data_IF_113814892352
#
_entry.id   IF_113814892352
#
_cell.length_a   1.000
_cell.length_b   1.000
_cell.length_c   1.000
_cell.angle_alpha   90.00
_cell.angle_beta   90.00
_cell.angle_gamma   90.00
#
_symmetry.space_group_name_H-M   'P 1'
#
loop_
_entity.id
_entity.type
_entity.pdbx_description
1 polymer ?
#
# COMPACT_ATOMS: atom_id res chain seq x y z
N UNK A 1 40.79 -4.88 -0.82
CA UNK A 1 39.70 -5.42 -0.95
C UNK A 1 38.64 -5.15 0.33
N UNK A 2 37.28 -4.85 -0.10
CA UNK A 2 36.36 -3.88 0.67
C UNK A 2 36.10 -5.06 1.78
N UNK A 3 35.91 -4.43 3.11
CA UNK A 3 36.13 -4.86 4.15
C UNK A 3 34.69 -5.73 4.45
N UNK A 4 34.39 -7.59 4.41
CA UNK A 4 33.41 -8.57 4.83
C UNK A 4 32.58 -7.64 5.69
N UNK A 5 31.53 -7.69 5.58
CA UNK A 5 30.46 -7.36 6.89
C UNK A 5 29.79 -8.55 7.32
N UNK A 6 29.82 -8.36 8.95
CA UNK A 6 29.33 -9.21 9.42
C UNK A 6 27.94 -8.77 9.81
N UNK A 7 26.93 -9.92 9.98
CA UNK A 7 25.48 -9.26 11.06
C UNK A 7 25.35 -8.54 11.83
N UNK A 8 24.80 -7.29 12.60
CA UNK A 8 24.95 -6.33 13.11
C UNK A 8 25.55 -5.15 12.79
N UNK A 9 26.54 -5.53 11.68
CA UNK A 9 27.21 -4.15 11.26
C UNK A 9 26.61 -3.28 10.55
N UNK A 10 27.01 -2.26 10.85
CA UNK A 10 26.16 -0.72 10.23
C UNK A 10 26.31 -0.68 8.98
N UNK A 11 25.29 0.14 7.94
CA UNK A 11 25.06 0.29 6.40
C UNK A 11 24.31 1.74 6.81
N UNK A 12 25.62 2.64 5.77
CA UNK A 12 24.73 3.90 5.99
C UNK A 12 24.42 3.77 4.07
N UNK A 13 23.47 4.43 4.56
CA UNK A 13 22.38 5.40 3.14
C UNK A 13 22.39 6.49 3.25
N UNK A 14 23.13 7.21 2.29
CA UNK A 14 22.96 9.13 2.34
C UNK A 14 22.23 9.03 0.36
N UNK A 15 21.18 9.81 0.35
CA UNK A 15 20.54 10.25 -0.50
C UNK A 15 21.06 11.10 -1.62
N UNK A 16 20.68 11.15 -2.81
CA UNK A 16 21.79 12.18 -3.59
C UNK A 16 21.08 13.54 -3.05
N UNK A 17 21.33 14.81 -3.52
CA UNK A 17 20.70 16.30 -3.49
C UNK A 17 20.01 16.17 -4.65
N UNK A 18 19.37 15.37 -6.32
CA UNK A 18 19.06 15.34 -7.07
C UNK A 18 18.73 14.16 -7.23
N UNK A 19 18.01 13.55 -6.00
CA UNK A 19 17.41 12.13 -6.36
C UNK A 19 15.95 12.58 -7.06
N UNK A 20 15.25 11.10 -7.28
CA UNK A 20 13.94 11.33 -8.04
C UNK A 20 12.99 11.19 -6.81
N UNK A 21 12.12 12.86 -7.10
CA UNK A 21 10.85 12.56 -6.22
C UNK A 21 9.89 11.49 -5.87
N UNK A 22 10.05 10.70 -6.72
CA UNK A 22 9.53 9.22 -6.47
C UNK A 22 10.01 8.42 -5.88
N UNK A 23 11.24 8.11 -5.67
CA UNK A 23 12.32 7.70 -5.08
C UNK A 23 11.82 8.46 -3.62
N UNK A 24 11.84 9.43 -3.13
CA UNK A 24 11.91 10.41 -2.27
C UNK A 24 10.59 10.07 -1.15
N UNK A 25 9.76 10.33 -2.23
CA UNK A 25 8.25 9.58 -1.57
C UNK A 25 7.85 8.26 -1.44
N UNK A 26 8.43 7.33 -2.05
CA UNK A 26 8.14 5.54 -1.81
C UNK A 26 9.28 5.93 -0.08
N UNK A 27 10.53 6.37 -0.13
CA UNK A 27 11.38 6.38 1.26
C UNK A 27 10.40 7.32 2.49
N UNK A 28 10.06 8.52 1.91
CA UNK A 28 9.25 8.92 3.03
C UNK A 28 7.74 8.32 3.60
N UNK A 29 6.69 7.28 2.70
CA UNK A 29 6.08 6.53 2.36
C UNK A 29 6.59 4.92 4.01
N UNK A 30 7.69 4.87 4.56
CA UNK A 30 7.74 3.34 4.54
C UNK A 30 8.11 4.09 6.03
N UNK A 31 6.58 3.04 6.53
CA UNK A 31 7.07 3.49 8.81
C UNK A 31 8.56 2.54 9.22
N UNK A 32 9.06 1.57 8.27
CA UNK A 32 10.08 1.06 8.88
C UNK A 32 11.13 0.93 7.74
N UNK A 33 12.14 1.48 6.85
CA UNK A 33 12.97 1.43 6.31
C UNK A 33 13.60 0.50 5.84
N UNK A 34 14.03 -0.42 7.24
CA UNK A 34 15.02 -1.18 7.31
C UNK A 34 14.68 -2.27 6.45
N UNK A 35 13.55 -2.66 7.39
CA UNK A 35 12.35 -3.70 6.76
C UNK A 35 12.14 -3.67 5.59
N UNK A 36 11.60 -2.86 4.64
CA UNK A 36 11.40 -3.05 3.37
C UNK A 36 13.09 -2.61 2.40
N UNK A 37 14.11 -2.39 3.30
CA UNK A 37 15.41 -2.26 1.91
C UNK A 37 15.42 -4.09 2.48
N UNK A 38 15.72 -4.88 3.81
CA UNK A 38 15.64 -6.28 3.89
C UNK A 38 15.05 -6.91 2.44
N UNK A 39 13.78 -6.64 2.33
CA UNK A 39 12.89 -7.39 1.95
C UNK A 39 13.28 -7.08 0.40
N UNK A 40 13.27 -6.09 -0.41
CA UNK A 40 13.86 -6.04 -1.41
C UNK A 40 15.28 -6.71 -1.95
N UNK A 41 15.94 -6.83 -0.66
CA UNK A 41 17.48 -7.07 -0.87
C UNK A 41 17.19 -8.54 -1.27
N UNK A 42 16.27 -9.22 -0.09
CA UNK A 42 15.83 -11.12 0.15
C UNK A 42 14.83 -11.27 -1.24
N UNK A 43 14.37 -10.40 -1.54
CA UNK A 43 14.10 -10.29 -3.30
C UNK A 43 14.49 -10.70 -4.47
N UNK A 44 15.57 -9.71 -4.39
CA UNK A 44 16.58 -9.77 -5.79
C UNK A 44 17.93 -11.10 -5.18
N UNK A 45 17.69 -11.16 -4.54
CA UNK A 45 18.57 -12.29 -3.91
C UNK A 45 17.67 -13.97 -4.25
N UNK A 46 16.28 -13.92 -4.34
CA UNK A 46 15.50 -15.10 -4.42
C UNK A 46 15.53 -15.29 -6.24
N UNK A 47 15.89 -13.87 -6.67
CA UNK A 47 14.91 -14.00 -8.24
C UNK A 47 16.62 -14.31 -8.88
N UNK A 48 17.77 -13.88 -8.59
CA UNK A 48 18.87 -13.92 -9.44
C UNK A 48 19.88 -14.64 -8.33
N UNK A 49 20.08 -14.64 -7.30
CA UNK A 49 20.83 -15.18 -6.20
C UNK A 49 21.99 -14.25 -5.70
N UNK A 50 22.83 -14.67 -5.00
CA UNK A 50 23.53 -13.73 -4.20
C UNK A 50 24.60 -13.04 -5.07
N UNK A 51 24.51 -11.60 -5.95
CA UNK A 51 25.47 -11.37 -7.20
C UNK A 51 25.54 -10.06 -6.63
N UNK A 52 27.04 -9.22 -7.42
CA UNK A 52 27.12 -7.82 -7.50
C UNK A 52 25.99 -7.43 -8.34
N UNK A 53 24.61 -6.37 -7.91
CA UNK A 53 23.68 -5.88 -8.74
C UNK A 53 24.51 -4.95 -9.88
N UNK A 54 25.34 -4.15 -9.53
CA UNK A 54 25.89 -3.24 -9.94
C UNK A 54 26.38 -3.25 -11.42
N UNK A 55 26.51 -4.74 -11.41
CA UNK A 55 26.97 -5.76 -12.75
C UNK A 55 26.29 -5.98 -13.97
N UNK A 56 24.96 -5.70 -13.51
CA UNK A 56 23.74 -6.04 -13.80
C UNK A 56 22.49 -5.31 -14.32
N UNK A 57 22.73 -4.00 -13.82
CA UNK A 57 21.93 -3.05 -13.79
C UNK A 57 22.73 -1.73 -14.78
N UNK A 58 21.59 -0.98 -15.73
CA UNK A 58 22.40 0.22 -15.86
C UNK A 58 22.48 1.02 -14.82
N UNK A 59 23.81 2.16 -14.93
CA UNK A 59 24.36 3.31 -13.51
C UNK A 59 23.20 4.70 -14.09
N UNK A 60 22.86 4.48 -14.70
CA UNK A 60 21.79 5.92 -15.14
C UNK A 60 20.44 4.61 -15.52
N UNK A 61 19.28 5.79 -14.50
CA UNK A 61 18.02 5.05 -14.80
C UNK A 61 17.09 6.28 -15.03
N UNK A 62 16.33 6.63 -15.77
CA UNK A 62 15.36 7.56 -15.83
C UNK A 62 14.08 7.10 -16.67
N UNK A 63 13.45 6.35 -16.23
CA UNK A 63 12.53 5.27 -16.50
C UNK A 63 11.39 5.80 -15.05
N UNK A 64 11.49 6.01 -13.78
CA UNK A 64 10.64 5.90 -12.78
C UNK A 64 9.43 7.00 -13.49
N UNK A 65 9.77 8.22 -14.45
CA UNK A 65 8.56 8.65 -14.40
C UNK A 65 7.74 8.16 -15.67
N UNK A 66 8.53 7.72 -16.62
CA UNK A 66 7.17 7.11 -17.65
C UNK A 66 6.62 6.06 -16.71
N UNK A 67 7.07 4.77 -16.08
CA UNK A 67 6.58 3.87 -15.51
C UNK A 67 5.61 4.61 -14.15
N UNK A 68 5.63 6.01 -13.90
CA UNK A 68 4.03 6.25 -12.64
C UNK A 68 3.10 6.85 -13.70
N UNK A 69 3.18 7.33 -15.04
CA UNK A 69 2.26 7.42 -15.48
C UNK A 69 1.81 6.28 -15.94
N UNK A 70 1.65 4.84 -16.14
CA UNK A 70 1.62 3.91 -16.57
C UNK A 70 0.90 3.50 -15.99
N UNK A 71 1.43 3.96 -14.22
CA UNK A 71 0.65 2.62 -12.69
C UNK A 71 -0.87 3.81 -12.39
N UNK A 72 -0.66 5.30 -12.89
CA UNK A 72 -1.32 5.69 -12.93
C UNK A 72 -2.35 5.65 -13.57
N UNK A 73 -2.18 5.91 -15.04
CA UNK A 73 -3.22 5.29 -16.27
C UNK A 73 -4.02 4.05 -15.53
N UNK A 74 -3.71 3.28 -15.39
CA UNK A 74 -3.89 1.88 -15.50
C UNK A 74 -4.88 2.00 -13.58
N UNK A 75 -4.17 2.47 -13.10
CA UNK A 75 -5.33 3.04 -11.60
C UNK A 75 -6.70 3.40 -11.87
N UNK A 76 -6.49 4.74 -12.48
CA UNK A 76 -7.63 5.48 -12.79
C UNK A 76 -9.00 4.64 -13.88
N UNK A 77 -8.01 3.58 -14.55
CA UNK A 77 -8.65 2.95 -15.90
C UNK A 77 -9.21 1.68 -15.10
N UNK A 78 -8.91 1.01 -13.62
CA UNK A 78 -9.52 0.26 -13.04
C UNK A 78 -10.64 1.05 -12.08
N UNK A 79 -10.58 2.09 -11.41
CA UNK A 79 -11.45 3.19 -10.59
C UNK A 79 -12.38 3.55 -11.56
N UNK A 80 -12.67 3.76 -13.06
CA UNK A 80 -13.77 3.19 -13.88
C UNK A 80 -14.55 2.42 -14.51
N UNK A 81 -13.98 1.33 -14.29
CA UNK A 81 -14.40 -0.40 -14.59
C UNK A 81 -15.72 -0.38 -12.99
N UNK A 82 -14.66 -0.08 -12.12
CA UNK A 82 -15.41 -0.17 -10.84
C UNK A 82 -16.59 0.36 -10.82
N UNK A 83 -16.35 2.01 -11.22
CA UNK A 83 -18.02 2.84 -11.48
C UNK A 83 -18.80 2.01 -12.21
N UNK A 84 -18.48 1.85 -13.13
CA UNK A 84 -19.63 0.61 -14.47
C UNK A 84 -20.23 -0.46 -14.15
N UNK A 85 -19.44 -1.00 -13.06
CA UNK A 85 -19.96 -2.03 -12.33
C UNK A 85 -21.28 -1.87 -11.48
N UNK A 86 -21.72 -0.79 -11.21
CA UNK A 86 -22.83 -0.92 -9.35
C UNK A 86 -23.95 -0.26 -10.48
N UNK A 87 -24.30 -0.17 -11.98
CA UNK A 87 -24.98 0.30 -12.77
C UNK A 87 -26.37 -0.56 -12.90
N UNK A 88 -26.07 -1.89 -12.45
CA UNK A 88 -26.77 -3.04 -12.72
C UNK A 88 -27.47 -3.93 -11.37
N UNK A 89 -27.84 -3.03 -10.22
CA UNK A 89 -28.66 -4.02 -9.33
C UNK A 89 -30.53 -3.59 -8.94
N UNK A 90 -30.80 -4.64 -9.43
CA UNK A 90 -32.47 -4.20 -9.66
C UNK A 90 -33.09 -4.16 -8.25
N UNK A 91 -34.15 -3.50 -7.83
CA UNK A 91 -34.75 -3.54 -7.04
C UNK A 91 -34.92 -4.62 -6.34
N UNK A 92 -34.26 -4.97 -5.50
CA UNK A 92 -34.45 -6.18 -4.47
C UNK A 92 -35.95 -5.87 -3.64
N UNK A 93 -36.98 -5.77 -3.32
CA UNK A 93 -38.34 -5.93 -2.75
C UNK A 93 -37.62 -6.26 -1.96
N UNK A 94 -37.67 -4.74 -0.61
CA UNK A 94 -37.50 -4.98 0.79
C UNK A 94 -38.89 -5.04 1.38
N UNK A 95 -39.03 -7.23 1.87
CA UNK A 95 -39.99 -6.85 3.17
C UNK A 95 -39.28 -6.13 4.59
N UNK A 96 -40.09 -4.73 4.79
CA UNK A 96 -40.13 -4.26 6.06
C UNK A 96 -40.49 -5.35 7.44
N UNK A 97 -39.45 -5.60 8.30
CA UNK A 97 -39.82 -6.18 8.88
C UNK A 97 -40.75 -4.80 10.18
N UNK A 98 -41.75 -5.64 10.62
CA UNK A 98 -42.60 -4.47 11.73
C UNK A 98 -41.94 -4.52 13.17
N UNK A 99 -41.95 -2.83 13.39
CA UNK A 99 -41.42 -2.81 14.72
C UNK A 99 -42.17 -3.49 15.71
N UNK A 100 -41.78 -4.37 16.65
CA UNK A 100 -42.04 -5.22 17.64
C UNK A 100 -42.73 -3.76 18.86
N UNK A 101 -43.51 -3.90 18.69
CA UNK A 101 -44.38 -2.08 19.21
C UNK A 101 -43.75 -2.77 21.00
N UNK A 102 -43.04 -3.41 21.54
CA UNK A 102 -43.02 -3.75 23.22
C UNK A 102 -43.77 -3.16 24.19
N UNK A 103 -44.72 -3.00 24.63
CA UNK A 103 -46.02 -2.46 25.34
C UNK A 103 -45.17 -2.16 26.40
N UNK A 104 -45.36 -0.81 26.68
CA UNK A 104 -44.86 -0.26 27.53
C UNK A 104 -45.77 -0.26 28.69
N UNK A 105 -45.58 -0.83 29.64
CA UNK A 105 -46.47 -1.39 30.91
C UNK A 105 -46.53 -0.09 31.52
N UNK A 106 -47.92 0.59 32.08
CA UNK A 106 -47.68 1.65 32.53
C UNK A 106 -47.49 1.59 34.30
N UNK A 107 -46.87 0.47 34.61
CA UNK A 107 -46.27 0.35 35.78
C UNK A 107 -44.40 1.15 35.69
N UNK A 108 -43.42 1.13 34.52
CA UNK A 108 -42.59 1.76 34.70
C UNK A 108 -42.30 2.96 35.23
N UNK A 109 -43.08 3.86 34.96
CA UNK A 109 -43.53 4.86 35.51
C UNK A 109 -43.34 5.61 36.96
N UNK A 110 -43.71 4.69 37.61
CA UNK A 110 -43.74 4.91 39.36
C UNK A 110 -42.01 4.82 39.72
N UNK A 111 -41.11 4.36 38.90
CA UNK A 111 -39.94 3.99 39.77
C UNK A 111 -39.20 5.37 39.71
N UNK A 112 -39.72 6.30 39.04
CA UNK A 112 -38.59 7.46 38.91
C UNK A 112 -39.43 8.81 39.45
N UNK A 113 -40.53 8.79 40.48
CA UNK A 113 -40.89 9.99 41.50
C UNK A 113 -40.29 9.82 42.36
#
# INVERSE_FOLDING_TARGET
MKKTKSPGDNISLKTKKNEDPLVMAWLNAQTNLMDSIRYLVENEIRQNGVRNLQTYIPMERSGLHEASQQIAVAAEAAAVAEVAQIGQAAPTSYSEPEPEVEEFDDEDIEAWS
#
